data_IF_152038043514
#
_entry.id   IF_152038043514
#
_cell.length_a   1.000
_cell.length_b   1.000
_cell.length_c   1.000
_cell.angle_alpha   90.00
_cell.angle_beta   90.00
_cell.angle_gamma   90.00
#
_symmetry.space_group_name_H-M   'P 1'
#
loop_
_entity.id
_entity.type
_entity.pdbx_description
1 polymer ?
#
# COMPACT_ATOMS: atom_id res chain seq x y z
N UNK A 1 6.58 -10.95 -11.22
CA UNK A 1 5.90 -10.09 -11.77
C UNK A 1 4.11 -10.36 -11.55
N UNK A 2 3.87 -11.61 -11.93
CA UNK A 2 2.30 -12.13 -11.80
C UNK A 2 2.18 -11.59 -10.38
N UNK A 3 2.16 -12.14 -9.19
CA UNK A 3 1.87 -11.59 -7.77
C UNK A 3 1.47 -10.24 -7.32
N UNK A 4 2.29 -9.51 -8.03
CA UNK A 4 2.02 -8.17 -7.36
C UNK A 4 0.66 -8.06 -8.40
N UNK A 5 0.57 -8.11 -9.10
CA UNK A 5 -0.72 -7.97 -9.92
C UNK A 5 -2.01 -8.42 -9.38
N UNK A 6 -1.71 -9.19 -9.32
CA UNK A 6 -3.29 -10.22 -8.49
C UNK A 6 -4.06 -9.81 -7.50
N UNK A 7 -3.03 -8.70 -6.70
CA UNK A 7 -3.31 -8.14 -5.45
C UNK A 7 -3.98 -6.93 -5.90
N UNK A 8 -3.24 -5.90 -6.67
CA UNK A 8 -3.63 -4.72 -7.33
C UNK A 8 -5.57 -5.14 -8.04
N UNK A 9 -4.86 -6.52 -8.58
CA UNK A 9 -6.46 -6.67 -9.57
C UNK A 9 -7.72 -6.91 -8.69
N UNK A 10 -7.38 -7.32 -7.26
CA UNK A 10 -8.31 -7.84 -6.00
C UNK A 10 -9.00 -6.50 -5.70
N UNK A 11 -8.12 -5.92 -5.04
CA UNK A 11 -8.90 -4.30 -4.46
C UNK A 11 -9.41 -3.44 -5.63
N UNK A 12 -8.60 -3.31 -6.46
CA UNK A 12 -9.63 -2.59 -7.71
C UNK A 12 -10.33 -3.00 -8.50
N UNK A 13 -10.79 -4.07 -9.10
CA UNK A 13 -11.95 -5.04 -9.59
C UNK A 13 -12.98 -4.53 -9.16
N UNK A 14 -13.37 -4.59 -7.66
CA UNK A 14 -14.64 -4.14 -6.88
C UNK A 14 -15.17 -2.61 -7.16
N UNK A 15 -14.13 -2.03 -7.28
CA UNK A 15 -14.05 -0.45 -7.75
C UNK A 15 -14.56 0.12 -8.73
N UNK A 16 -15.17 1.16 -8.58
CA UNK A 16 -15.98 1.64 -9.97
C UNK A 16 -15.36 2.46 -11.11
N UNK A 17 -13.90 2.02 -10.90
CA UNK A 17 -12.64 2.88 -11.61
C UNK A 17 -12.46 3.95 -10.53
N UNK A 18 -11.16 4.49 -11.07
CA UNK A 18 -10.00 5.63 -10.84
C UNK A 18 -11.13 6.73 -11.23
N UNK A 19 -11.33 7.89 -10.46
CA UNK A 19 -12.12 9.56 -10.70
C UNK A 19 -11.08 10.06 -11.43
N UNK A 20 -9.59 9.55 -11.23
CA UNK A 20 -8.82 10.51 -11.55
C UNK A 20 -7.30 9.92 -11.33
N UNK A 21 -6.33 10.02 -12.11
CA UNK A 21 -4.99 9.24 -11.88
C UNK A 21 -3.95 9.50 -10.56
N UNK A 22 -4.50 10.79 -10.15
CA UNK A 22 -3.56 10.78 -8.68
C UNK A 22 -4.34 9.83 -7.65
N UNK A 23 -5.85 10.29 -8.06
CA UNK A 23 -6.86 8.86 -7.23
C UNK A 23 -6.10 7.38 -7.65
N UNK A 24 -5.81 6.58 -8.75
CA UNK A 24 -5.29 5.44 -9.03
C UNK A 24 -3.67 5.45 -8.04
N UNK A 25 -3.38 6.41 -8.02
CA UNK A 25 -1.54 6.54 -8.08
C UNK A 25 -1.73 6.45 -6.64
N UNK A 26 -2.31 6.93 -5.62
CA UNK A 26 -2.40 7.21 -4.18
C UNK A 26 -2.93 5.73 -3.54
N UNK A 27 -4.19 5.04 -4.87
CA UNK A 27 -4.23 3.49 -3.93
C UNK A 27 -3.40 2.73 -4.62
N UNK A 28 -2.70 2.51 -5.50
CA UNK A 28 -1.70 1.72 -5.84
C UNK A 28 -0.43 1.87 -5.26
N UNK A 29 0.17 3.12 -4.99
CA UNK A 29 1.25 3.33 -3.77
C UNK A 29 0.67 2.67 -2.29
N UNK A 30 -0.31 2.66 -1.89
CA UNK A 30 -1.19 1.92 -0.56
C UNK A 30 -1.15 0.74 -0.53
N UNK A 31 -1.60 -0.28 -2.20
CA UNK A 31 -1.53 -1.62 -2.08
C UNK A 31 -0.23 -1.82 -1.79
N UNK A 32 1.20 -1.19 -2.35
CA UNK A 32 2.29 -1.41 -2.60
C UNK A 32 2.91 -1.35 -1.00
N UNK A 33 3.17 -0.20 -0.28
CA UNK A 33 3.41 -0.07 1.11
C UNK A 33 2.37 -1.04 1.61
N UNK A 34 1.75 -1.47 1.82
CA UNK A 34 0.75 -2.35 2.47
C UNK A 34 1.61 -4.15 2.57
N UNK A 35 1.99 -4.33 0.88
CA UNK A 35 2.53 -5.26 0.45
C UNK A 35 3.83 -5.30 0.99
N UNK A 36 4.75 -4.59 0.96
CA UNK A 36 5.70 -3.91 1.72
C UNK A 36 6.00 -3.92 3.44
N UNK A 37 5.33 -3.53 4.06
CA UNK A 37 4.90 -3.51 5.59
C UNK A 37 4.66 -5.31 5.49
N UNK A 38 4.08 -6.34 5.15
CA UNK A 38 4.09 -7.60 5.26
C UNK A 38 4.49 -8.34 4.72
N UNK A 39 5.88 -7.90 4.11
CA UNK A 39 7.29 -8.13 3.44
C UNK A 39 8.08 -8.45 4.74
N UNK A 40 7.66 -7.60 5.80
CA UNK A 40 8.72 -6.87 6.59
C UNK A 40 10.05 -6.27 6.12
N UNK A 41 9.78 -5.37 5.02
CA UNK A 41 10.55 -4.61 4.03
C UNK A 41 11.02 -3.25 4.96
N UNK A 42 10.08 -2.73 5.59
CA UNK A 42 10.33 -1.53 6.65
C UNK A 42 10.77 -2.53 7.90
N UNK A 43 12.56 -2.40 7.80
CA UNK A 43 12.97 -2.41 9.57
C UNK A 43 12.47 -0.98 10.09
N UNK A 44 11.45 -0.50 10.60
CA UNK A 44 11.45 0.67 11.47
C UNK A 44 11.86 -0.37 13.08
N UNK A 45 12.70 0.50 13.53
CA UNK A 45 12.67 0.29 15.28
C UNK A 45 11.10 0.45 15.68
N UNK A 46 10.89 -0.81 16.29
CA UNK A 46 9.44 -0.72 17.07
C UNK A 46 8.34 -1.43 15.85
N UNK A 47 8.33 -1.62 15.00
CA UNK A 47 7.92 -2.25 13.69
C UNK A 47 7.02 -3.68 14.08
N UNK A 48 7.68 -4.91 14.90
CA UNK A 48 6.87 -5.45 15.19
C UNK A 48 6.52 -5.03 16.54
N UNK A 49 6.48 -4.63 17.43
CA UNK A 49 5.13 -3.76 18.16
C UNK A 49 4.08 -3.07 17.65
N UNK A 50 4.00 -2.63 16.69
CA UNK A 50 2.79 -1.87 16.31
C UNK A 50 1.92 -2.76 15.05
N UNK A 51 0.90 -2.81 15.15
CA UNK A 51 -0.25 -3.28 14.44
C UNK A 51 0.50 -3.03 12.77
N UNK A 52 -0.34 -3.70 11.82
CA UNK A 52 0.01 -3.87 10.15
C UNK A 52 -0.69 -2.32 10.01
N UNK A 53 -1.86 -2.30 10.54
CA UNK A 53 -2.37 -0.27 10.53
C UNK A 53 -1.77 0.64 10.76
N UNK A 54 -1.48 0.73 12.31
CA UNK A 54 -0.13 1.37 12.84
C UNK A 54 0.88 2.01 12.00
N UNK A 55 1.86 0.69 11.31
CA UNK A 55 2.66 0.72 10.59
C UNK A 55 1.96 1.61 8.97
N UNK A 56 1.33 1.10 8.36
CA UNK A 56 0.39 1.91 7.10
C UNK A 56 0.35 3.14 7.25
N UNK A 57 -0.85 3.45 8.58
CA UNK A 57 -0.60 4.87 9.15
C UNK A 57 0.74 5.98 8.80
N UNK A 58 1.82 5.25 10.07
CA UNK A 58 2.91 5.99 10.13
C UNK A 58 3.57 6.20 9.30
N UNK A 59 3.59 5.30 7.71
CA UNK A 59 3.93 5.69 6.62
C UNK A 59 3.52 6.09 5.68
N UNK A 60 2.42 6.52 5.30
CA UNK A 60 1.65 7.07 4.75
C UNK A 60 1.77 8.34 4.60
N UNK A 61 2.38 9.13 5.77
CA UNK A 61 2.42 10.32 4.81
C UNK A 61 3.67 10.68 4.79
N UNK A 62 4.74 9.67 4.56
CA UNK A 62 5.74 9.82 3.77
C UNK A 62 5.75 9.41 2.87
N UNK A 63 4.87 8.44 2.27
CA UNK A 63 4.62 8.01 0.58
C UNK A 63 4.50 8.89 -0.31
N UNK A 64 5.32 10.08 -0.78
CA UNK A 64 4.97 10.75 -1.46
C UNK A 64 4.47 10.14 -2.85
N UNK A 65 3.16 10.34 -3.69
CA UNK A 65 2.30 9.98 -4.47
C UNK A 65 3.52 10.85 -5.91
N UNK A 66 4.32 10.06 -6.51
CA UNK A 66 4.32 10.28 -8.02
C UNK A 66 3.48 10.97 -8.77
#
# INVERSE_FOLDING_TARGET
VEQDHRAIKRVTRPMLNFKSFRSAGGVLAGIELMHMIRKGQFATNGANEMSFADQFYALAGQVRPV
#
